data_IF_360875336213
#
_entry.id   IF_360875336213
#
_cell.length_a   1.000
_cell.length_b   1.000
_cell.length_c   1.000
_cell.angle_alpha   90.00
_cell.angle_beta   90.00
_cell.angle_gamma   90.00
#
_symmetry.space_group_name_H-M   'P 1'
#
loop_
_entity.id
_entity.type
_entity.pdbx_description
1 polymer ?
#
# COMPACT_ATOMS: atom_id res chain seq x y z
N UNK A 1 9.05 8.58 9.90
CA UNK A 1 7.30 9.58 9.63
C UNK A 1 7.99 10.85 10.64
N UNK A 2 9.43 11.40 10.25
CA UNK A 2 9.82 12.67 10.88
C UNK A 2 9.50 13.90 10.63
N UNK A 3 8.00 14.01 10.55
CA UNK A 3 7.21 15.02 10.60
C UNK A 3 6.85 14.89 11.91
N UNK A 4 6.65 13.82 12.94
CA UNK A 4 6.37 13.46 13.76
C UNK A 4 4.86 14.44 13.55
N UNK A 5 4.09 13.75 12.61
CA UNK A 5 2.75 13.66 12.54
C UNK A 5 2.59 12.81 11.21
N UNK A 6 1.27 12.55 10.67
CA UNK A 6 1.05 11.98 9.43
C UNK A 6 1.37 12.47 8.26
N UNK A 7 1.89 13.81 7.99
CA UNK A 7 1.71 14.94 6.88
C UNK A 7 2.51 14.23 5.67
N UNK A 8 3.37 12.99 6.35
CA UNK A 8 4.24 12.62 4.70
C UNK A 8 3.51 11.49 4.08
N UNK A 9 2.12 11.66 4.08
CA UNK A 9 0.97 10.70 3.52
C UNK A 9 0.09 11.49 3.29
N UNK A 10 -0.35 11.04 1.91
CA UNK A 10 -1.98 11.95 1.43
C UNK A 10 -2.85 11.54 2.27
N UNK A 11 -3.19 10.61 3.17
CA UNK A 11 -4.54 10.45 3.55
C UNK A 11 -4.02 9.45 5.18
N UNK A 12 -4.61 9.61 5.75
CA UNK A 12 -4.94 8.71 7.53
C UNK A 12 -6.15 8.20 7.47
N UNK A 13 -6.69 6.77 7.13
CA UNK A 13 -7.67 5.98 7.55
C UNK A 13 -7.71 5.59 8.80
N UNK A 14 -8.56 6.47 9.27
CA UNK A 14 -9.47 6.33 10.83
C UNK A 14 -7.95 6.53 11.73
N UNK A 15 -7.50 7.87 11.24
CA UNK A 15 -6.42 8.37 11.63
C UNK A 15 -6.50 9.01 13.57
N UNK A 16 -7.17 8.85 13.81
CA UNK A 16 -7.86 8.21 15.33
C UNK A 16 -7.10 7.41 16.15
N UNK A 17 -7.06 6.46 15.42
CA UNK A 17 -6.23 4.85 15.66
C UNK A 17 -4.82 4.93 15.45
N UNK A 18 -4.22 6.07 14.81
CA UNK A 18 -2.90 6.23 14.57
C UNK A 18 -1.74 7.10 15.64
N UNK A 19 -0.75 6.44 16.35
CA UNK A 19 0.19 7.82 16.76
C UNK A 19 1.47 7.68 16.66
N UNK A 20 1.83 8.46 16.21
CA UNK A 20 3.68 8.77 15.88
C UNK A 20 4.27 8.46 17.04
N UNK A 21 5.71 8.08 16.72
CA UNK A 21 5.83 7.54 18.00
C UNK A 21 7.49 7.67 17.95
N UNK A 22 7.96 7.40 18.79
CA UNK A 22 9.99 7.95 18.98
C UNK A 22 10.69 6.15 19.50
N UNK A 23 9.58 5.30 19.70
CA UNK A 23 10.75 3.48 19.93
C UNK A 23 9.11 3.07 19.71
N UNK A 24 9.70 1.96 18.92
CA UNK A 24 10.10 1.48 18.37
C UNK A 24 10.50 2.69 17.37
N UNK A 25 11.60 2.16 16.30
CA UNK A 25 12.00 3.62 15.23
C UNK A 25 13.21 2.52 14.40
N UNK A 26 13.15 2.38 13.11
CA UNK A 26 13.74 1.69 12.14
C UNK A 26 14.88 2.50 11.45
N UNK A 27 14.01 4.00 11.49
CA UNK A 27 15.00 4.63 11.00
C UNK A 27 14.92 6.16 11.50
N UNK A 28 15.68 7.49 12.00
CA UNK A 28 15.27 8.76 11.94
C UNK A 28 15.30 8.38 13.54
N UNK A 29 13.43 9.74 13.73
CA UNK A 29 13.36 10.15 15.15
C UNK A 29 11.82 9.28 15.41
N UNK A 30 11.08 9.04 14.33
CA UNK A 30 9.52 8.82 14.48
C UNK A 30 8.90 7.85 13.67
N UNK A 31 8.37 6.48 14.24
CA UNK A 31 7.49 5.49 13.43
C UNK A 31 5.74 6.25 14.13
N UNK A 32 5.39 5.44 12.50
CA UNK A 32 3.74 5.38 13.30
C UNK A 32 3.16 3.83 13.86
N UNK A 33 2.68 4.35 14.82
CA UNK A 33 1.95 2.94 15.66
C UNK A 33 0.18 2.93 15.20
N UNK A 34 0.49 2.09 14.66
CA UNK A 34 -1.14 1.83 13.83
C UNK A 34 -2.18 0.83 14.69
N UNK A 35 -2.96 0.87 15.62
CA UNK A 35 -3.86 0.19 16.27
C UNK A 35 -5.46 -0.29 15.46
N UNK A 36 -5.65 -1.53 15.18
CA UNK A 36 -6.88 -2.06 14.62
C UNK A 36 -7.82 -2.32 15.82
N UNK A 37 -9.14 -1.31 15.83
CA UNK A 37 -10.22 -1.87 16.85
C UNK A 37 -11.62 -1.91 16.28
N UNK A 38 -12.50 -2.14 16.83
CA UNK A 38 -13.62 -3.04 15.71
C UNK A 38 -14.32 -1.24 15.88
N UNK A 39 -14.09 -0.10 16.20
CA UNK A 39 -14.46 0.82 15.98
C UNK A 39 -14.16 1.63 14.51
N UNK A 40 -12.86 1.12 14.53
CA UNK A 40 -12.24 1.51 13.02
C UNK A 40 -13.02 1.11 12.05
N UNK A 41 -13.96 1.08 11.76
CA UNK A 41 -15.22 0.37 10.63
C UNK A 41 -15.56 1.88 9.69
N UNK A 42 -14.89 1.32 7.80
CA UNK A 42 -14.98 1.83 7.25
C UNK A 42 -16.78 1.83 6.75
N UNK A 43 -17.29 3.13 6.19
CA UNK A 43 -18.60 3.11 5.66
C UNK A 43 -19.02 1.78 4.69
N UNK A 44 -18.21 0.73 4.33
CA UNK A 44 -18.69 -0.50 3.91
C UNK A 44 -18.10 -1.71 4.53
N UNK A 45 -18.28 -1.63 5.52
CA UNK A 45 -17.95 -2.89 7.30
C UNK A 45 -16.47 -2.99 7.72
N UNK A 46 -15.97 -2.85 6.68
CA UNK A 46 -14.19 -3.04 6.69
C UNK A 46 -13.96 -2.69 7.82
N UNK A 47 -12.53 -3.25 8.70
CA UNK A 47 -12.24 -2.78 9.57
C UNK A 47 -10.88 -2.66 9.06
N UNK A 48 -10.66 -1.24 9.43
CA UNK A 48 -8.98 0.07 8.44
C UNK A 48 -8.49 0.95 9.32
N UNK A 49 -7.10 0.74 9.59
CA UNK A 49 -6.53 1.67 9.89
C UNK A 49 -5.22 1.85 9.33
N UNK A 50 -5.25 2.98 8.13
CA UNK A 50 -4.06 2.75 7.28
C UNK A 50 -3.64 4.00 7.02
N UNK A 51 -2.38 4.15 6.46
CA UNK A 51 -1.83 5.35 5.65
C UNK A 51 -1.81 4.74 4.41
N UNK A 52 -2.27 6.32 3.82
CA UNK A 52 -2.30 6.40 2.02
C UNK A 52 -1.14 7.41 1.27
N UNK A 53 -0.42 6.09 0.26
CA UNK A 53 0.23 7.26 -0.31
C UNK A 53 -0.10 7.14 -2.36
N UNK A 54 -0.66 8.28 -3.25
CA UNK A 54 -0.90 8.36 -3.93
C UNK A 54 0.29 8.86 -4.47
N UNK A 55 1.05 8.34 -5.33
CA UNK A 55 2.13 8.29 -5.80
C UNK A 55 1.98 10.06 -6.92
N UNK A 56 2.62 10.71 -7.23
CA UNK A 56 2.33 12.08 -8.43
C UNK A 56 1.66 11.11 -9.47
N UNK A 57 0.75 12.18 -10.21
CA UNK A 57 -0.11 11.70 -10.95
C UNK A 57 0.86 11.11 -12.76
N UNK A 58 1.03 10.41 -13.09
CA UNK A 58 1.56 9.72 -14.40
C UNK A 58 2.54 8.59 -13.96
N UNK A 59 2.79 8.50 -12.26
CA UNK A 59 4.07 7.75 -11.95
C UNK A 59 3.35 6.06 -12.11
N UNK A 60 1.96 6.00 -11.80
CA UNK A 60 1.88 4.70 -12.66
C UNK A 60 0.78 4.30 -13.92
N UNK A 61 1.35 5.22 -14.88
CA UNK A 61 0.86 4.92 -16.31
C UNK A 61 1.58 4.16 -16.65
N UNK A 62 0.37 3.14 -17.87
CA UNK A 62 0.89 2.14 -18.80
C UNK A 62 2.41 2.16 -19.20
N UNK A 63 3.50 1.27 -18.79
CA UNK A 63 4.46 0.78 -19.27
C UNK A 63 5.68 1.81 -18.14
N UNK A 64 4.74 2.83 -17.01
CA UNK A 64 6.11 3.01 -16.26
C UNK A 64 6.24 1.89 -14.71
N UNK A 65 7.23 2.30 -14.53
CA UNK A 65 8.18 1.51 -13.64
C UNK A 65 7.94 2.64 -12.01
N UNK A 66 7.76 1.94 -10.87
CA UNK A 66 7.80 2.60 -9.39
C UNK A 66 8.65 1.49 -8.62
N UNK A 67 9.60 1.99 -7.76
CA UNK A 67 9.68 1.40 -6.27
C UNK A 67 9.12 2.17 -5.94
N UNK A 68 8.44 1.03 -4.66
CA UNK A 68 8.45 1.29 -3.21
C UNK A 68 8.58 0.43 -2.23
N UNK A 69 9.04 0.80 -1.27
CA UNK A 69 9.25 0.09 -0.13
C UNK A 69 8.56 0.84 1.37
N UNK A 70 8.39 -0.02 2.20
CA UNK A 70 8.30 0.21 4.08
C UNK A 70 8.59 -1.10 4.78
N UNK A 71 9.14 -0.45 6.08
CA UNK A 71 9.30 -1.25 7.01
C UNK A 71 7.88 -1.31 8.29
N UNK A 72 8.05 -2.67 8.54
CA UNK A 72 7.03 -2.49 9.75
C UNK A 72 7.26 -3.73 11.18
N UNK A 73 6.58 -3.60 11.70
CA UNK A 73 7.28 -3.89 13.23
C UNK A 73 5.77 -4.54 14.13
N UNK A 74 5.55 -5.87 14.38
CA UNK A 74 5.02 -6.15 15.30
C UNK A 74 5.25 -6.16 16.78
N UNK A 75 4.57 -5.76 17.88
CA UNK A 75 4.71 -5.75 19.52
C UNK A 75 4.45 -7.50 19.74
N UNK A 76 3.61 -8.04 18.85
CA UNK A 76 2.66 -9.77 19.00
C UNK A 76 2.74 -9.81 17.81
N UNK A 77 2.64 -11.23 17.76
CA UNK A 77 2.29 -11.97 16.17
C UNK A 77 0.82 -11.88 15.83
N UNK A 78 0.27 -11.44 14.89
CA UNK A 78 -0.81 -11.04 14.58
C UNK A 78 -1.75 -12.26 14.57
N UNK A 79 -2.92 -12.75 14.97
CA UNK A 79 -4.14 -13.00 15.26
C UNK A 79 -4.17 -14.04 13.39
N UNK A 80 -4.10 -15.27 13.88
CA UNK A 80 -4.13 -16.50 12.70
C UNK A 80 -5.68 -16.11 11.73
N UNK A 81 -7.39 -15.48 13.01
CA UNK A 81 -8.68 -15.68 12.37
C UNK A 81 -8.97 -14.52 12.93
N UNK A 82 -9.22 -13.72 12.54
CA UNK A 82 -8.96 -13.21 11.07
C UNK A 82 -7.25 -12.80 10.50
N UNK A 83 -7.44 -13.18 9.77
CA UNK A 83 -5.85 -12.35 9.59
C UNK A 83 -6.16 -11.10 8.34
N UNK A 84 -5.08 -10.58 8.26
CA UNK A 84 -4.71 -8.81 8.21
C UNK A 84 -3.97 -8.99 6.84
N UNK A 85 -4.52 -8.11 6.19
CA UNK A 85 -3.58 -7.31 4.46
C UNK A 85 -3.02 -6.17 6.01
N UNK A 86 -1.44 -6.15 5.30
CA UNK A 86 -0.82 -5.18 6.16
C UNK A 86 -0.19 -4.31 4.56
N UNK A 87 -0.44 -4.37 3.76
CA UNK A 87 -0.40 -3.60 2.79
C UNK A 87 -1.14 -3.95 1.12
N UNK A 88 -1.31 -3.46 0.12
CA UNK A 88 -1.89 -3.43 -0.99
C UNK A 88 -1.65 -2.30 -2.01
N UNK A 89 -2.01 -2.37 -3.27
CA UNK A 89 -1.82 -1.57 -4.19
C UNK A 89 -3.68 -1.48 -5.19
N UNK A 90 -3.98 -0.17 -5.40
CA UNK A 90 -5.69 -0.31 -5.68
C UNK A 90 -5.72 0.93 -6.64
N UNK A 91 -6.83 0.56 -7.57
CA UNK A 91 -7.11 1.84 -8.80
C UNK A 91 -7.97 2.66 -8.16
N UNK A 92 -7.32 4.26 -8.26
CA UNK A 92 -8.30 5.10 -7.88
C UNK A 92 -9.16 4.95 -8.42
N UNK A 93 -10.68 5.80 -7.81
CA UNK A 93 -11.80 5.86 -8.27
C UNK A 93 -12.39 4.52 -8.43
N UNK A 94 -12.01 3.54 -9.24
CA UNK A 94 -12.34 1.80 -9.40
C UNK A 94 -12.48 0.98 -8.43
N UNK A 95 -11.37 1.44 -7.32
CA UNK A 95 -11.26 0.17 -6.02
C UNK A 95 -11.24 -1.21 -6.10
N UNK A 96 -10.67 -1.01 -7.82
CA UNK A 96 -9.81 -2.33 -7.86
C UNK A 96 -8.54 -2.96 -7.65
N UNK A 97 -8.01 -3.73 -6.64
CA UNK A 97 -6.98 -3.90 -5.96
C UNK A 97 -6.38 -4.83 -6.55
N UNK A 98 -5.29 -4.72 -6.97
CA UNK A 98 -4.11 -5.29 -7.75
C UNK A 98 -3.25 -6.53 -7.02
N UNK A 99 -2.60 -6.07 -5.99
CA UNK A 99 -1.89 -6.95 -5.05
C UNK A 99 -1.84 -6.30 -3.59
N UNK A 100 -1.53 -7.34 -2.82
CA UNK A 100 -1.66 -7.48 -1.51
C UNK A 100 -0.36 -8.19 -0.69
N UNK A 101 -0.32 -7.75 0.42
CA UNK A 101 0.64 -8.62 1.58
C UNK A 101 -0.83 -8.73 2.76
N UNK A 102 -0.96 -10.47 2.64
CA UNK A 102 -1.70 -10.61 4.28
C UNK A 102 -0.89 -11.48 5.17
N UNK A 103 -0.83 -10.80 6.41
CA UNK A 103 -0.28 -12.05 7.48
C UNK A 103 -1.07 -12.84 8.57
N UNK A 104 -1.45 -13.71 8.63
CA UNK A 104 -1.88 -14.41 9.91
C UNK A 104 -0.95 -14.85 10.75
N UNK A 105 -1.12 -15.18 11.84
CA UNK A 105 -0.03 -15.38 13.00
C UNK A 105 1.21 -14.84 12.38
N UNK A 106 2.55 -15.51 11.91
CA UNK A 106 3.50 -15.45 11.84
C UNK A 106 4.02 -15.92 10.10
N UNK A 107 3.25 -16.45 9.72
CA UNK A 107 2.41 -16.47 8.14
C UNK A 107 2.28 -14.98 7.24
N UNK A 108 3.10 -15.11 6.10
CA UNK A 108 2.64 -13.96 5.32
C UNK A 108 3.08 -14.30 3.69
N UNK A 109 1.81 -13.96 3.12
CA UNK A 109 1.43 -14.53 1.47
C UNK A 109 1.58 -13.01 0.76
N UNK A 110 2.30 -12.91 0.00
CA UNK A 110 2.22 -12.10 -1.08
C UNK A 110 1.11 -12.53 -2.59
N UNK A 111 0.63 -11.63 -2.82
CA UNK A 111 -0.51 -12.17 -3.65
C UNK A 111 -1.16 -11.01 -4.60
N UNK A 112 -1.48 -11.43 -6.23
CA UNK A 112 -2.21 -11.03 -7.21
C UNK A 112 -3.31 -11.29 -7.54
N UNK A 113 -4.21 -10.38 -7.78
CA UNK A 113 -5.69 -10.57 -8.27
C UNK A 113 -6.25 -10.49 -9.41
N UNK A 114 -5.16 -9.94 -10.58
CA UNK A 114 -5.09 -9.83 -12.06
C UNK A 114 -4.59 -10.86 -12.71
N UNK A 115 -4.14 -10.98 -13.79
CA UNK A 115 -5.92 -11.72 -14.52
C UNK A 115 -6.78 -12.19 -13.56
N UNK A 116 -5.83 -13.37 -12.62
CA UNK A 116 -6.57 -14.05 -11.67
C UNK A 116 -5.97 -14.40 -10.29
N UNK A 117 -7.06 -14.67 -9.17
CA UNK A 117 -6.05 -14.59 -7.79
C UNK A 117 -5.19 -16.07 -7.82
N UNK A 118 -3.98 -15.42 -7.71
CA UNK A 118 -3.02 -16.15 -7.70
C UNK A 118 -2.09 -15.62 -6.13
N UNK A 119 -0.99 -17.05 -5.47
CA UNK A 119 -0.59 -16.72 -4.30
C UNK A 119 0.70 -16.84 -5.05
N UNK A 120 1.66 -15.45 -5.22
CA UNK A 120 2.58 -15.40 -6.08
C UNK A 120 3.95 -16.10 -5.16
N UNK A 121 3.89 -15.64 -3.79
CA UNK A 121 5.09 -16.04 -2.86
C UNK A 121 4.19 -16.43 -1.10
N UNK A 122 4.78 -17.08 -0.20
CA UNK A 122 4.31 -17.12 1.37
C UNK A 122 5.66 -17.82 1.71
N UNK A 123 5.20 -17.46 2.98
CA UNK A 123 6.53 -18.08 4.24
C UNK A 123 6.07 -17.48 5.54
N UNK A 124 5.95 -19.54 6.24
CA UNK A 124 5.69 -19.73 7.40
C UNK A 124 7.06 -19.10 8.19
N UNK A 125 6.52 -18.53 9.59
CA UNK A 125 7.06 -18.47 10.63
C UNK A 125 8.38 -17.19 9.66
N UNK A 126 8.05 -16.08 8.77
CA UNK A 126 9.10 -14.89 8.32
C UNK A 126 8.45 -14.12 8.95
N UNK A 127 7.16 -13.83 9.62
CA UNK A 127 6.96 -12.35 10.47
C UNK A 127 6.85 -12.61 12.09
N UNK A 128 7.88 -12.61 12.32
CA UNK A 128 8.06 -12.91 13.41
C UNK A 128 8.25 -11.26 14.33
N UNK A 129 7.15 -11.55 15.55
CA UNK A 129 7.07 -10.26 16.72
C UNK A 129 8.37 -9.97 17.33
N UNK A 130 8.95 -8.50 17.35
CA UNK A 130 9.68 -7.91 18.39
C UNK A 130 10.56 -7.72 17.49
N UNK A 131 11.04 -7.49 15.89
CA UNK A 131 11.42 -7.61 14.82
C UNK A 131 11.13 -6.66 13.66
N UNK A 132 12.00 -5.31 13.15
CA UNK A 132 11.47 -5.23 12.49
C UNK A 132 11.62 -5.45 10.56
N UNK A 133 10.57 -5.98 9.73
CA UNK A 133 10.53 -6.36 8.52
C UNK A 133 10.77 -5.27 7.37
N UNK A 134 10.95 -5.41 6.33
CA UNK A 134 10.53 -4.81 5.47
C UNK A 134 10.67 -5.61 4.29
N UNK A 135 9.89 -4.60 3.28
CA UNK A 135 9.10 -5.09 2.21
C UNK A 135 9.35 -3.76 1.06
N UNK A 136 9.84 -4.52 -0.26
CA UNK A 136 9.77 -3.50 -1.06
C UNK A 136 9.40 -3.81 -2.34
N UNK A 137 8.92 -3.13 -3.37
CA UNK A 137 8.60 -4.12 -4.46
C UNK A 137 9.20 -2.84 -5.61
N UNK A 138 9.25 -3.57 -6.95
CA UNK A 138 9.30 -2.79 -8.24
C UNK A 138 7.90 -3.58 -9.00
N UNK A 139 7.14 -2.75 -9.49
CA UNK A 139 6.18 -2.54 -10.56
C UNK A 139 6.49 -2.00 -11.62
N UNK A 140 6.25 -2.72 -12.64
CA UNK A 140 6.12 -2.02 -14.44
C UNK A 140 4.82 -2.14 -14.60
N UNK A 141 4.12 -0.87 -14.44
CA UNK A 141 2.91 -0.46 -14.55
C UNK A 141 1.88 -1.44 -16.09
N UNK A 142 1.07 -1.85 -16.45
CA UNK A 142 0.55 -2.67 -17.35
C UNK A 142 -0.98 -3.01 -17.51
N UNK A 143 -2.07 -2.75 -17.99
CA UNK A 143 -3.49 -3.45 -18.12
C UNK A 143 -3.22 -4.57 -18.73
N UNK A 144 -1.71 -5.04 -19.92
CA UNK A 144 -1.38 -6.07 -20.15
C UNK A 144 -0.44 -7.07 -19.44
N UNK A 145 -1.18 -8.31 -19.04
CA UNK A 145 -0.63 -9.18 -18.12
C UNK A 145 1.50 -9.60 -19.17
N UNK A 146 1.37 -9.67 -20.38
CA UNK A 146 2.64 -10.14 -21.22
C UNK A 146 3.68 -8.82 -20.80
N UNK A 147 3.21 -7.29 -20.25
CA UNK A 147 3.70 -6.33 -20.52
C UNK A 147 4.07 -5.60 -19.03
N UNK A 148 3.15 -6.42 -17.94
CA UNK A 148 3.63 -5.97 -16.66
C UNK A 148 4.75 -6.92 -16.06
N UNK A 149 5.28 -6.03 -15.01
CA UNK A 149 5.95 -6.50 -14.44
C UNK A 149 5.94 -6.52 -12.69
N UNK A 150 6.65 -7.90 -12.14
CA UNK A 150 6.85 -7.67 -10.38
C UNK A 150 7.73 -8.34 -10.27
N UNK A 151 8.50 -7.29 -9.25
CA UNK A 151 9.85 -7.82 -8.34
C UNK A 151 9.24 -7.47 -6.75
N UNK A 152 9.67 -8.30 -6.09
CA UNK A 152 9.84 -8.54 -4.65
C UNK A 152 10.63 -8.81 -3.58
N UNK A 153 10.58 -7.65 -2.31
CA UNK A 153 11.89 -8.33 -1.49
C UNK A 153 11.54 -8.25 -0.19
N UNK A 154 11.91 -9.25 0.22
CA UNK A 154 11.38 -9.39 2.03
C UNK A 154 12.57 -10.00 2.46
N UNK A 155 12.43 -8.57 4.02
CA UNK A 155 14.05 -8.68 4.48
C UNK A 155 15.23 -8.60 3.60
N UNK A 156 15.45 -8.04 2.09
CA UNK A 156 16.21 -7.90 1.46
C UNK A 156 16.57 -9.34 0.59
N UNK A 157 15.69 -10.48 0.97
CA UNK A 157 15.17 -11.49 -0.05
C UNK A 157 15.09 -11.52 -1.51
N UNK A 158 14.94 -11.42 -2.46
CA UNK A 158 14.56 -11.10 -3.59
C UNK A 158 13.82 -12.68 -3.64
N UNK A 159 12.11 -12.63 -3.48
CA UNK A 159 11.32 -13.52 -3.09
C UNK A 159 10.23 -13.80 -4.24
N UNK A 160 10.17 -12.74 -4.97
CA UNK A 160 9.43 -12.60 -6.44
C UNK A 160 10.23 -12.05 -7.65
N UNK A 161 10.85 -12.27 -8.71
CA UNK A 161 11.54 -11.87 -9.58
C UNK A 161 10.98 -12.09 -11.16
N UNK A 162 11.07 -10.88 -11.80
CA UNK A 162 10.50 -10.77 -12.71
C UNK A 162 8.89 -10.80 -13.29
N UNK A 163 8.04 -11.30 -11.88
CA UNK A 163 6.84 -12.40 -12.53
C UNK A 163 6.19 -10.86 -14.22
N UNK A 164 5.61 -11.53 -15.11
CA UNK A 164 4.92 -10.99 -16.35
C UNK A 164 3.42 -11.23 -15.57
N UNK A 165 2.74 -10.29 -15.10
CA UNK A 165 1.59 -10.33 -14.30
C UNK A 165 0.92 -8.99 -14.92
N UNK A 166 -0.48 -9.18 -15.09
CA UNK A 166 -1.28 -7.62 -14.93
C UNK A 166 -0.95 -6.76 -13.63
N UNK A 167 -0.49 -5.50 -13.27
CA UNK A 167 -0.24 -4.92 -12.98
C UNK A 167 -0.99 -3.87 -12.60
N UNK A 168 -2.36 -2.97 -14.09
CA UNK A 168 -3.12 -2.19 -13.70
C UNK A 168 -4.67 -2.62 -13.97
N UNK A 169 -5.38 -2.38 -13.14
CA UNK A 169 -6.71 -2.42 -13.51
C UNK A 169 -7.86 -1.68 -14.66
N UNK A 170 -6.87 -0.57 -14.68
CA UNK A 170 -7.57 0.19 -15.67
C UNK A 170 -6.56 1.65 -15.63
N UNK A 171 -7.22 2.75 -16.62
CA UNK A 171 -6.15 3.72 -16.68
C UNK A 171 -6.19 4.98 -15.65
N UNK A 172 -6.72 4.32 -14.10
CA UNK A 172 -6.40 5.54 -13.21
C UNK A 172 -5.16 5.15 -12.56
N UNK A 173 -4.78 6.21 -12.10
CA UNK A 173 -4.04 6.24 -11.13
C UNK A 173 -4.06 5.41 -10.24
N UNK A 174 -2.62 4.56 -9.64
CA UNK A 174 -3.11 3.05 -8.45
C UNK A 174 -1.95 3.80 -7.09
N UNK A 175 -2.47 3.47 -6.21
CA UNK A 175 -2.13 3.88 -4.56
C UNK A 175 -2.07 2.72 -4.41
N UNK A 176 -1.05 2.93 -3.23
CA UNK A 176 -0.66 1.76 -2.35
C UNK A 176 -1.56 2.44 -0.74
N UNK A 177 -2.19 1.47 0.11
CA UNK A 177 -2.29 1.85 1.49
C UNK A 177 -1.30 0.71 2.39
N UNK A 178 -0.84 1.16 3.30
CA UNK A 178 -0.31 0.28 4.60
C UNK A 178 -0.25 0.77 6.10
N UNK A 179 -0.74 -0.51 6.60
CA UNK A 179 -1.61 -0.89 7.89
C UNK A 179 -1.98 -1.70 8.55
N UNK A 180 -3.50 -1.83 8.52
CA UNK A 180 -4.04 -3.16 9.27
C UNK A 180 -5.27 -3.12 8.45
N UNK A 181 -5.88 -3.84 7.73
CA UNK A 181 -6.76 -3.66 7.17
C UNK A 181 -7.70 -5.58 7.36
N UNK A 182 -8.72 -5.71 7.52
CA UNK A 182 -9.55 -6.60 7.72
C UNK A 182 -11.06 -6.27 7.39
N UNK A 183 -11.65 -7.75 7.24
CA UNK A 183 -12.86 -8.05 6.68
C UNK A 183 -13.81 -7.68 7.46
N UNK A 184 -15.30 -7.56 7.05
CA UNK A 184 -16.34 -6.77 7.58
C UNK A 184 -16.79 -7.63 9.04
N UNK A 185 -15.90 -8.14 10.13
CA UNK A 185 -16.34 -9.06 10.92
C UNK A 185 -15.46 -7.94 12.26
N UNK A 186 -16.40 -8.78 13.57
CA UNK A 186 -15.75 -8.64 14.88
C UNK A 186 -15.38 -9.37 15.08
N UNK A 187 -13.98 -9.09 16.08
CA UNK A 187 -12.41 -9.60 16.34
C UNK A 187 -12.59 -9.70 18.08
N UNK A 188 -12.18 -10.22 18.50
CA UNK A 188 -11.87 -10.25 19.77
C UNK A 188 -10.33 -9.80 20.79
N UNK A 189 -9.48 -9.24 19.54
CA UNK A 189 -8.24 -8.81 19.80
C UNK A 189 -8.28 -7.14 19.47
N UNK A 190 -7.14 -6.72 19.86
CA UNK A 190 -6.87 -5.35 19.11
C UNK A 190 -5.32 -5.40 18.71
N UNK A 191 -4.93 -5.48 17.35
CA UNK A 191 -3.06 -5.98 16.90
C UNK A 191 -2.81 -4.15 16.52
N UNK A 192 -1.59 -4.42 16.72
CA UNK A 192 -0.75 -3.18 16.75
C UNK A 192 0.41 -3.25 15.79
N UNK A 193 0.23 -2.57 14.53
CA UNK A 193 1.57 -2.55 13.98
C UNK A 193 2.31 -1.35 14.03
N UNK A 194 3.34 -1.30 14.01
CA UNK A 194 4.27 0.22 13.54
C UNK A 194 4.69 0.21 12.14
N UNK A 195 4.63 1.46 11.91
CA UNK A 195 5.23 1.41 9.96
C UNK A 195 6.09 2.82 10.07
N UNK A 196 7.40 2.69 9.90
CA UNK A 196 8.27 3.69 9.27
C UNK A 196 9.11 3.04 7.85
N UNK A 197 10.10 4.16 7.66
CA UNK A 197 10.82 4.11 6.53
C UNK A 197 10.09 3.96 5.02
N UNK A 198 8.52 4.21 5.25
CA UNK A 198 7.88 4.35 3.63
C UNK A 198 8.67 5.03 2.86
N UNK A 199 9.26 4.50 1.33
CA UNK A 199 10.04 5.34 0.20
C UNK A 199 9.30 5.07 -0.82
N UNK A 200 9.42 5.89 -1.97
CA UNK A 200 9.02 5.49 -3.21
C UNK A 200 10.84 6.13 -3.97
N UNK A 201 10.89 5.46 -4.76
CA UNK A 201 11.85 5.70 -5.48
C UNK A 201 12.15 4.91 -6.78
N UNK A 202 12.78 5.14 -8.02
CA UNK A 202 12.91 5.02 -9.42
C UNK A 202 14.06 3.78 -9.60
N UNK A 203 14.76 3.44 -8.18
CA UNK A 203 15.71 2.43 -8.67
C UNK A 203 15.44 1.31 -7.29
N UNK A 204 15.96 0.25 -7.63
CA UNK A 204 16.22 -0.60 -6.08
C UNK A 204 16.95 0.08 -4.88
N UNK A 205 18.34 0.56 -5.31
CA UNK A 205 19.16 1.19 -4.41
C UNK A 205 17.99 2.70 -3.42
N UNK A 206 17.41 3.16 -3.98
CA UNK A 206 16.29 4.57 -3.35
C UNK A 206 15.72 3.94 -2.41
N UNK A 207 15.27 2.34 -2.30
CA UNK A 207 14.23 1.56 -1.68
C UNK A 207 14.99 0.26 -0.78
N UNK A 208 16.09 0.35 -0.76
CA UNK A 208 17.09 -0.28 0.83
C UNK A 208 16.50 -1.59 0.90
N UNK A 209 16.33 -2.40 0.08
CA UNK A 209 15.55 -3.52 0.16
C UNK A 209 15.84 -4.13 1.36
N UNK A 210 17.38 -4.16 1.90
CA UNK A 210 17.66 -4.98 3.19
C UNK A 210 17.79 -4.22 4.30
N UNK A 211 16.46 -2.95 4.42
CA UNK A 211 16.35 -2.47 5.52
C UNK A 211 16.08 -2.99 6.84
N UNK A 212 16.68 -3.87 7.67
CA UNK A 212 16.36 -4.06 9.49
C UNK A 212 17.83 -3.80 9.83
N UNK A 213 17.74 -2.70 10.35
CA UNK A 213 18.66 -2.70 11.78
C UNK A 213 20.34 -1.97 11.03
N UNK A 214 20.24 -1.04 10.30
CA UNK A 214 21.43 -0.53 9.09
C UNK A 214 22.21 0.44 10.24
N UNK A 215 23.52 0.06 10.31
CA UNK A 215 24.33 1.12 11.19
C UNK A 215 24.05 2.51 11.24
N UNK A 216 24.15 3.23 12.21
CA UNK A 216 24.72 4.59 12.35
C UNK A 216 23.52 5.71 13.28
N UNK A 217 22.76 5.55 13.91
CA UNK A 217 21.70 6.42 14.77
C UNK A 217 22.21 6.27 16.54
N UNK A 218 23.09 5.78 16.79
CA UNK A 218 23.06 5.99 18.67
C UNK A 218 24.25 6.07 18.25
N UNK A 219 24.42 7.92 18.90
CA UNK A 219 25.64 8.52 19.58
C UNK A 219 25.32 10.51 19.22
N UNK A 220 25.02 10.59 20.60
CA UNK A 220 25.46 11.90 21.03
C UNK A 220 25.02 13.01 20.75
N UNK A 221 23.98 13.87 21.80
CA UNK A 221 24.06 15.07 22.31
C UNK A 221 25.35 15.56 22.38
N UNK A 222 25.88 16.74 22.22
CA UNK A 222 27.26 17.61 22.21
C UNK A 222 26.76 18.61 21.16
N UNK A 223 26.70 19.91 22.23
CA UNK A 223 26.07 21.42 21.76
C UNK A 223 27.75 21.81 21.59
N UNK A 224 27.91 22.75 21.03
CA UNK A 224 28.81 23.40 21.00
C UNK A 224 28.90 24.47 19.49
N UNK A 225 28.29 25.67 19.16
CA UNK A 225 28.46 26.72 18.46
C UNK A 225 29.17 27.56 19.29
N UNK A 226 29.98 28.70 18.04
CA UNK A 226 30.54 28.30 17.05
C UNK A 226 31.69 29.58 17.48
N UNK A 227 32.76 29.30 16.10
CA UNK A 227 34.30 29.62 15.72
C UNK A 227 34.26 30.54 14.67
N UNK A 228 34.56 31.71 14.54
CA UNK A 228 34.04 32.72 13.55
C UNK A 228 35.90 32.60 12.76
N UNK A 229 35.85 32.99 11.28
CA UNK A 229 36.98 33.38 10.69
C UNK A 229 37.71 32.65 10.08
N UNK A 230 37.78 32.82 8.65
CA UNK A 230 37.84 34.45 7.98
C UNK A 230 38.68 34.33 6.55
N UNK A 231 38.45 35.13 5.36
CA UNK A 231 39.22 35.47 4.37
C UNK A 231 39.65 34.91 3.39
N UNK A 232 39.48 34.67 1.99
CA UNK A 232 40.40 34.61 0.83
C UNK A 232 39.38 34.57 -0.38
N UNK A 233 39.15 35.60 -1.17
CA UNK A 233 39.00 36.07 -2.40
C UNK A 233 40.25 35.96 -3.50
N UNK A 234 39.64 35.59 -4.67
CA UNK A 234 40.34 35.88 -5.93
C UNK A 234 39.84 34.72 -7.12
N UNK A 235 39.49 35.50 -8.13
CA UNK A 235 39.30 35.96 -9.24
C UNK A 235 39.43 35.10 -10.55
N UNK A 236 39.12 35.30 -11.74
CA UNK A 236 39.44 35.12 -12.95
C UNK A 236 38.61 34.20 -14.02
N UNK A 237 37.85 34.97 -14.22
CA UNK A 237 37.14 35.45 -15.56
C UNK A 237 37.90 34.41 -16.79
N UNK A 238 36.97 34.65 -18.07
CA UNK A 238 36.80 33.74 -19.27
C UNK A 238 35.81 33.18 -19.76
N UNK A 239 34.90 32.79 -20.20
CA UNK A 239 34.58 33.94 -21.79
C UNK A 239 34.09 33.42 -22.99
N UNK A 240 33.68 33.83 -23.57
CA UNK A 240 33.11 33.71 -25.02
C UNK A 240 32.04 32.22 -25.47
N UNK A 241 31.24 31.94 -26.03
CA UNK A 241 30.42 32.81 -27.10
C UNK A 241 29.58 32.06 -28.25
N UNK A 242 28.28 32.16 -28.43
CA UNK A 242 27.73 31.89 -29.69
C UNK A 242 27.13 30.27 -29.80
N UNK A 243 25.65 30.05 -30.43
CA UNK A 243 24.77 30.85 -31.31
C UNK A 243 23.80 29.90 -30.87
N UNK A 244 22.62 30.30 -30.82
CA UNK A 244 21.95 29.95 -31.92
C UNK A 244 21.52 30.28 -33.70
N UNK A 245 20.98 29.44 -34.72
CA UNK A 245 19.94 30.17 -34.38
C UNK A 245 18.88 28.35 -34.83
N UNK A 246 17.22 29.72 -34.82
CA UNK A 246 16.19 29.18 -35.36
C UNK A 246 15.61 27.45 -36.30
N UNK A 247 14.70 27.34 -36.20
CA UNK A 247 13.15 27.51 -36.58
C UNK A 247 12.28 26.81 -36.95
N UNK A 248 10.93 26.55 -36.58
CA UNK A 248 10.35 25.85 -37.28
C UNK A 248 9.57 24.27 -37.86
N UNK A 249 8.06 24.56 -36.98
CA UNK A 249 7.54 23.20 -38.11
C UNK A 249 6.01 22.74 -37.28
N UNK A 250 4.65 23.23 -37.30
CA UNK A 250 3.73 22.76 -37.55
C UNK A 250 2.88 23.46 -39.00
N UNK A 251 1.93 23.13 -38.89
CA UNK A 251 0.86 22.27 -38.74
C UNK A 251 0.27 21.35 -39.79
N UNK A 252 -0.96 20.46 -38.93
CA UNK A 252 -1.85 19.69 -39.93
C UNK A 252 -2.77 18.74 -38.21
N UNK A 253 -3.41 19.37 -38.22
CA UNK A 253 -5.52 19.13 -39.10
C UNK A 253 -5.69 17.73 -39.31
N UNK A 254 -6.95 17.04 -38.49
CA UNK A 254 -8.08 16.12 -39.13
C UNK A 254 -8.19 15.44 -37.85
N UNK A 255 -9.67 15.53 -37.12
CA UNK A 255 -10.94 15.22 -37.67
C UNK A 255 -11.15 13.56 -36.98
N UNK A 256 -11.92 13.33 -36.42
CA UNK A 256 -13.60 13.25 -36.30
C UNK A 256 -13.94 12.24 -36.04
N UNK A 257 -14.94 12.20 -34.88
CA UNK A 257 -15.70 10.53 -34.40
C UNK A 257 -15.74 10.41 -33.40
N UNK A 258 -16.84 10.58 -32.60
CA UNK A 258 -18.50 10.66 -32.51
C UNK A 258 -18.59 9.11 -32.47
N UNK A 259 -18.98 8.61 -31.13
CA UNK A 259 -20.36 7.56 -31.11
C UNK A 259 -19.96 6.51 -30.01
N UNK A 260 -20.50 6.14 -29.14
CA UNK A 260 -20.45 5.02 -28.06
C UNK A 260 -20.76 5.10 -26.88
N UNK A 261 -22.47 5.63 -26.16
CA UNK A 261 -22.54 5.82 -25.32
C UNK A 261 -22.76 3.76 -24.45
N UNK A 262 -21.92 3.42 -23.59
CA UNK A 262 -22.60 2.10 -22.97
C UNK A 262 -22.42 2.27 -22.03
N UNK A 263 -23.81 2.17 -20.82
CA UNK A 263 -24.06 2.02 -19.53
C UNK A 263 -23.52 0.40 -19.31
N UNK A 264 -22.94 0.24 -18.31
CA UNK A 264 -23.00 -0.85 -17.94
C UNK A 264 -22.81 -1.27 -16.23
N UNK A 265 -23.48 -0.88 -15.41
CA UNK A 265 -24.01 -0.83 -14.13
C UNK A 265 -22.70 -2.25 -13.67
N UNK A 266 -22.02 -2.02 -13.03
CA UNK A 266 -20.90 -2.63 -12.06
C UNK A 266 -20.86 -2.68 -10.95
N UNK A 267 -21.85 -3.65 -10.12
CA UNK A 267 -21.68 -3.39 -8.63
C UNK A 267 -19.96 -3.92 -8.05
N UNK A 268 -20.23 -3.26 -6.77
CA UNK A 268 -19.17 -3.26 -5.78
C UNK A 268 -18.61 -4.35 -5.19
N UNK A 269 -17.05 -4.72 -5.76
CA UNK A 269 -16.98 -6.15 -5.49
C UNK A 269 -15.25 -5.57 -4.75
N UNK A 270 -15.12 -3.98 -4.41
CA UNK A 270 -13.42 -3.93 -4.45
C UNK A 270 -13.71 -3.86 -2.54
N UNK A 271 -12.66 -4.59 -2.43
CA UNK A 271 -12.17 -5.31 -1.14
C UNK A 271 -12.51 -6.82 -1.12
N UNK A 272 -12.49 -7.58 -1.87
CA UNK A 272 -13.35 -8.86 -1.03
C UNK A 272 -12.32 -9.75 -0.37
N UNK A 273 -11.75 -9.81 0.96
CA UNK A 273 -11.03 -10.32 1.77
C UNK A 273 -11.60 -11.97 2.04
N UNK A 274 -11.32 -12.69 0.68
CA UNK A 274 -11.71 -14.30 0.51
C UNK A 274 -10.88 -14.63 1.79
N UNK A 275 -11.18 -15.13 2.44
CA UNK A 275 -10.79 -16.27 3.96
C UNK A 275 -10.28 -17.14 3.31
N UNK A 276 -8.88 -17.51 3.41
CA UNK A 276 -7.89 -18.59 2.89
C UNK A 276 -8.65 -20.07 3.29
N UNK A 277 -9.63 -20.93 3.29
CA UNK A 277 -10.55 -22.14 3.73
C UNK A 277 -9.54 -22.93 3.05
N UNK A 278 -8.33 -23.22 3.86
CA UNK A 278 -7.87 -25.04 3.07
C UNK A 278 -8.54 -26.17 2.95
N UNK A 279 -8.41 -26.67 2.04
CA UNK A 279 -9.66 -28.24 1.99
C UNK A 279 -9.85 -28.79 2.91
N UNK A 280 -10.81 -28.82 3.10
CA UNK A 280 -11.80 -30.56 3.16
C UNK A 280 -13.32 -30.98 2.87
N UNK A 281 -13.22 -31.60 1.64
CA UNK A 281 -14.18 -32.42 1.08
C UNK A 281 -15.59 -31.91 1.68
N UNK A 282 -16.53 -31.33 1.55
CA UNK A 282 -18.12 -31.41 1.32
C UNK A 282 -18.89 -30.85 0.50
N UNK A 283 -19.57 -31.16 -0.22
CA UNK A 283 -20.49 -30.31 -1.17
C UNK A 283 -21.60 -30.05 0.24
N UNK A 284 -21.90 -28.61 0.11
CA UNK A 284 -23.33 -28.05 0.48
C UNK A 284 -23.30 -26.50 0.25
N UNK A 285 -24.36 -26.58 -1.14
CA UNK A 285 -25.20 -25.03 -1.61
C UNK A 285 -25.76 -24.32 -0.35
N UNK A 286 -26.03 -23.20 0.15
CA UNK A 286 -26.62 -22.42 0.63
C UNK A 286 -26.79 -20.74 0.79
N UNK A 287 -27.24 -20.09 -0.48
CA UNK A 287 -28.40 -19.47 -0.24
C UNK A 287 -28.67 -18.52 0.54
N UNK A 288 -28.44 -17.07 0.01
CA UNK A 288 -29.09 -15.88 0.32
C UNK A 288 -30.95 -15.83 0.50
N UNK A 289 -30.81 -15.62 2.19
CA UNK A 289 -31.94 -15.11 2.35
C UNK A 289 -31.97 -13.30 2.59
N UNK A 290 -32.91 -12.83 1.69
CA UNK A 290 -33.04 -11.32 2.29
C UNK A 290 -34.93 -11.43 3.14
N UNK A 291 -34.62 -10.94 4.72
CA UNK A 291 -35.78 -10.86 5.58
C UNK A 291 -36.50 -9.71 4.92
N UNK A 292 -37.85 -10.17 5.11
CA UNK A 292 -38.82 -9.56 4.37
C UNK A 292 -39.91 -8.56 5.55
N UNK A 293 -40.56 -7.95 5.81
CA UNK A 293 -41.50 -7.09 6.48
C UNK A 293 -42.14 -7.52 7.52
N UNK A 294 -42.19 -7.17 8.85
CA UNK A 294 -43.03 -7.47 9.51
C UNK A 294 -44.73 -7.10 9.54
N UNK A 295 -45.57 -7.94 9.58
CA UNK A 295 -47.52 -7.38 9.79
C UNK A 295 -48.05 -8.43 11.00
N UNK A 296 -48.52 -8.08 12.11
CA UNK A 296 -49.56 -8.66 13.26
C UNK A 296 -50.58 -8.53 12.60
N UNK A 297 -51.81 -9.38 13.02
CA UNK A 297 -52.58 -9.59 13.15
C UNK A 297 -53.10 -10.22 14.19
N UNK A 298 -53.84 -9.37 14.58
CA UNK A 298 -54.60 -9.61 16.21
C UNK A 298 -55.59 -10.82 15.87
N UNK A 299 -55.46 -11.73 17.37
CA UNK A 299 -57.23 -12.28 17.95
C UNK A 299 -58.08 -11.81 18.96
N UNK A 300 -59.14 -12.04 18.22
CA UNK A 300 -60.34 -12.03 19.39
C UNK A 300 -61.28 -13.16 19.37
N UNK A 301 -61.23 -13.09 21.00
CA UNK A 301 -62.22 -13.76 21.70
C UNK A 301 -63.68 -13.60 21.89
N UNK A 302 -64.36 -14.47 22.07
CA UNK A 302 -65.55 -14.59 22.56
C UNK A 302 -67.10 -13.92 22.18
N UNK A 303 -68.00 -14.85 21.09
CA UNK A 303 -68.96 -14.95 21.70
C UNK A 303 -69.91 -16.14 20.73
#
# INVERSE_FOLDING_TARGET
METNDTSQWDNALNGEHISVVSSPVVQGSYAAQIQLTNDATWPNGLKRVELHHGPESGRTDEGDELYFAWSFYLPETLPEDPGSTIGYWESDQSYQQMMAFNVSGEHIQFITQRPEYTVQWEGDGKVTAGEWHRIATHVRWSTNEADGRLDVWFDGEQVVNQLAVQTLADDNDHFTQVGLLRGAVEFGDSPIIFIDDAVEGDTLEDVHPDLPGGEGGGGGGGGGSPAEGGGGASDGSGGGTGGSPASGGAPSTGGGGSGGAGSDDSADDGCSLRANGGSSSGAMAIALAAVGLAAIRRRRADR
#
